data_IF_404822477340
#
_entry.id   IF_404822477340
#
_cell.length_a   1.000
_cell.length_b   1.000
_cell.length_c   1.000
_cell.angle_alpha   90.00
_cell.angle_beta   90.00
_cell.angle_gamma   90.00
#
_symmetry.space_group_name_H-M   'P 1'
#
loop_
_entity.id
_entity.type
_entity.pdbx_description
1 polymer ?
#
# COMPACT_ATOMS: atom_id res chain seq x y z
N UNK A 1 1.33 -0.52 16.21
CA UNK A 1 1.67 -0.64 15.25
C UNK A 1 1.62 -1.54 14.12
N UNK A 2 2.67 -2.46 15.09
CA UNK A 2 2.82 -3.98 14.31
C UNK A 2 1.69 -5.04 14.29
N UNK A 3 1.08 -4.93 15.73
CA UNK A 3 -0.08 -5.74 16.06
C UNK A 3 -1.52 -4.87 15.07
N UNK A 4 -1.33 -3.63 15.22
CA UNK A 4 -2.66 -3.03 14.35
C UNK A 4 -2.56 -3.21 12.98
N UNK A 5 -1.10 -3.39 12.28
CA UNK A 5 -1.30 -3.93 11.03
C UNK A 5 -1.75 -5.75 11.23
N UNK A 6 -1.16 -6.52 11.94
CA UNK A 6 -1.72 -7.91 11.58
C UNK A 6 -2.98 -8.10 12.09
N UNK A 7 -3.88 -7.28 12.98
CA UNK A 7 -5.49 -7.36 12.99
C UNK A 7 -5.97 -7.00 11.63
N UNK A 8 -5.94 -5.33 10.75
CA UNK A 8 -6.48 -5.09 9.99
C UNK A 8 -6.37 -6.12 8.26
N UNK A 9 -4.96 -6.73 8.40
CA UNK A 9 -4.92 -7.83 7.82
C UNK A 9 -5.54 -9.01 7.62
N UNK A 10 -5.87 -9.46 9.19
CA UNK A 10 -6.53 -10.80 9.78
C UNK A 10 -7.62 -10.42 9.36
N UNK A 11 -8.51 -9.40 9.74
CA UNK A 11 -10.02 -9.29 9.80
C UNK A 11 -10.13 -8.78 8.18
N UNK A 12 -9.52 -8.20 7.04
CA UNK A 12 -9.49 -7.72 5.95
C UNK A 12 -10.09 -9.44 5.21
N UNK A 13 -8.88 -10.45 5.46
CA UNK A 13 -9.01 -11.28 4.82
C UNK A 13 -10.36 -12.85 5.39
N UNK A 14 -10.75 -12.31 6.60
CA UNK A 14 -11.84 -12.71 6.89
C UNK A 14 -13.13 -12.17 6.43
N UNK A 15 -12.98 -11.02 6.16
CA UNK A 15 -14.02 -10.32 5.07
C UNK A 15 -14.03 -10.89 3.90
N UNK A 16 -12.79 -11.61 3.26
CA UNK A 16 -12.53 -11.61 1.91
C UNK A 16 -13.90 -13.46 1.93
N UNK A 17 -13.33 -13.69 2.75
CA UNK A 17 -13.53 -15.24 3.18
C UNK A 17 -15.33 -15.06 3.05
N UNK A 18 -15.69 -14.29 3.46
CA UNK A 18 -17.59 -14.51 4.23
C UNK A 18 -18.02 -13.71 3.03
N UNK A 19 -17.46 -12.83 2.19
CA UNK A 19 -18.22 -12.41 1.09
C UNK A 19 -17.50 -13.27 -0.32
N UNK A 20 -17.13 -14.36 0.14
CA UNK A 20 -16.97 -15.13 -1.77
C UNK A 20 -15.83 -14.65 -2.28
N UNK A 21 -15.17 -13.48 -2.22
CA UNK A 21 -14.01 -12.92 -2.53
C UNK A 21 -12.82 -13.40 -2.39
N UNK A 22 -12.04 -13.92 -3.81
CA UNK A 22 -10.75 -14.08 -3.18
C UNK A 22 -9.44 -12.90 -2.09
N UNK A 23 -8.54 -13.59 -1.20
CA UNK A 23 -8.07 -13.28 -0.43
C UNK A 23 -6.56 -12.33 -1.38
N UNK A 24 -6.96 -12.68 -2.66
CA UNK A 24 -6.36 -11.44 -3.17
C UNK A 24 -6.64 -11.00 -3.40
N UNK A 25 -8.00 -10.47 -4.10
CA UNK A 25 -8.49 -9.79 -4.52
C UNK A 25 -8.76 -8.41 -3.39
N UNK A 26 -9.23 -9.04 -2.40
CA UNK A 26 -9.19 -8.10 -1.19
C UNK A 26 -7.75 -7.86 -0.59
N UNK A 27 -6.57 -8.16 -1.41
CA UNK A 27 -5.15 -7.82 -0.41
C UNK A 27 -4.63 -6.55 -1.40
N UNK A 28 -5.10 -6.86 -3.13
CA UNK A 28 -4.66 -5.71 -4.08
C UNK A 28 -5.89 -4.52 -4.07
N UNK A 29 -6.88 -4.55 -3.00
CA UNK A 29 -7.67 -3.52 -3.24
C UNK A 29 -7.73 -3.05 -1.75
N UNK A 30 -8.73 -3.74 -0.37
CA UNK A 30 -9.01 -3.38 0.85
C UNK A 30 -7.74 -2.71 1.33
N UNK A 31 -6.63 -3.61 1.40
CA UNK A 31 -5.27 -3.73 2.20
C UNK A 31 -4.14 -2.87 1.49
N UNK A 32 -4.41 -2.86 0.33
CA UNK A 32 -3.66 -1.90 -0.62
C UNK A 32 -3.14 -0.10 -0.58
N UNK A 33 -5.42 -0.68 -0.07
CA UNK A 33 -5.64 0.76 -0.47
C UNK A 33 -5.52 1.73 1.27
N UNK A 34 -6.09 0.69 1.83
CA UNK A 34 -5.48 0.78 3.77
C UNK A 34 -4.85 1.21 4.15
N UNK A 35 -3.39 0.57 3.56
CA UNK A 35 -2.16 1.18 3.92
C UNK A 35 -1.79 2.35 3.23
N UNK A 36 -2.31 2.72 2.04
CA UNK A 36 -1.70 3.81 1.39
C UNK A 36 -3.52 5.00 1.99
N UNK A 37 -3.89 4.96 2.66
CA UNK A 37 -4.63 5.95 2.61
C UNK A 37 -4.75 7.03 3.42
N UNK A 38 -3.24 7.12 4.57
CA UNK A 38 -2.91 7.97 4.87
C UNK A 38 -2.00 9.39 3.95
N UNK A 39 -1.22 8.64 2.98
CA UNK A 39 -0.76 9.25 1.61
C UNK A 39 -1.51 10.23 1.04
N UNK A 40 -2.27 9.21 -0.03
CA UNK A 40 -3.41 9.71 -0.39
C UNK A 40 -4.50 10.90 0.36
N UNK A 41 -4.32 10.88 1.60
CA UNK A 41 -5.41 11.73 2.18
C UNK A 41 -4.38 13.14 2.27
N UNK A 42 -3.14 13.34 2.65
CA UNK A 42 -2.02 13.93 2.80
C UNK A 42 -2.21 14.40 1.36
N UNK A 43 -1.80 13.78 0.39
CA UNK A 43 -1.55 14.03 -1.08
C UNK A 43 -2.54 15.14 -1.66
N UNK A 44 -4.05 14.16 -1.10
CA UNK A 44 -5.24 15.06 -1.46
C UNK A 44 -5.54 16.35 -0.73
N UNK A 45 -4.87 16.56 0.14
CA UNK A 45 -5.04 17.67 1.08
C UNK A 45 -3.94 18.78 0.66
N UNK A 46 -2.71 18.69 0.19
CA UNK A 46 -1.62 19.23 -0.01
C UNK A 46 -2.34 20.07 -1.13
N UNK A 47 -2.89 19.07 -2.03
CA UNK A 47 -3.14 19.34 -3.98
C UNK A 47 -4.52 20.26 -3.78
N UNK A 48 -5.52 20.37 -2.96
CA UNK A 48 -6.78 20.84 -2.65
C UNK A 48 -6.27 22.35 -1.43
N UNK A 49 -4.88 22.09 -1.03
CA UNK A 49 -4.48 23.85 -0.52
C UNK A 49 -3.38 24.42 -1.95
N UNK A 50 -3.71 24.36 -3.23
CA UNK A 50 -3.13 24.79 -4.13
C UNK A 50 -1.67 24.09 -4.20
N UNK A 51 -1.09 23.62 -2.92
CA UNK A 51 0.19 23.08 -3.06
C UNK A 51 0.69 21.74 -3.72
N UNK A 52 0.31 21.84 -5.24
CA UNK A 52 0.50 20.37 -6.01
C UNK A 52 1.73 19.59 -5.94
N UNK A 53 2.50 20.67 -6.53
CA UNK A 53 4.10 19.64 -6.02
C UNK A 53 4.27 19.11 -4.45
N UNK A 54 4.29 19.54 -3.93
CA UNK A 54 3.94 18.65 -2.07
C UNK A 54 3.08 17.52 -1.97
N UNK A 55 1.81 17.58 -2.91
CA UNK A 55 0.94 16.47 -2.96
C UNK A 55 1.46 15.22 -3.99
N UNK A 56 1.98 15.70 -4.45
CA UNK A 56 3.24 15.13 -5.84
C UNK A 56 4.55 14.26 -5.37
N UNK A 57 4.82 15.38 -4.40
CA UNK A 57 6.04 14.59 -3.63
C UNK A 57 5.76 13.49 -2.35
N UNK A 58 5.18 14.22 -2.18
CA UNK A 58 4.21 12.52 -1.38
C UNK A 58 4.32 11.59 -1.40
N UNK A 59 3.42 11.54 -2.75
CA UNK A 59 3.28 10.79 -3.17
C UNK A 59 4.80 9.73 -4.05
N UNK A 60 5.41 10.84 -4.88
CA UNK A 60 6.54 9.85 -5.08
C UNK A 60 7.34 9.30 -4.34
N UNK A 61 7.91 10.33 -3.67
CA UNK A 61 8.34 10.00 -1.92
C UNK A 61 8.00 8.85 -1.16
N UNK A 62 7.13 8.52 -0.94
CA UNK A 62 6.43 7.43 0.02
C UNK A 62 6.63 5.95 -1.44
N UNK A 63 6.71 6.11 -2.16
CA UNK A 63 6.99 4.89 -3.43
C UNK A 63 8.48 4.56 -3.01
N UNK A 64 9.08 5.72 -3.29
CA UNK A 64 10.59 5.48 -2.92
C UNK A 64 11.36 5.23 -1.86
N UNK A 65 10.54 5.58 -0.80
CA UNK A 65 11.29 4.82 0.77
C UNK A 65 10.62 3.55 0.92
N UNK A 66 9.16 3.40 0.15
CA UNK A 66 8.92 1.38 0.53
C UNK A 66 10.05 1.11 -0.14
N UNK A 67 10.00 1.18 -1.32
CA UNK A 67 11.13 0.60 -2.24
C UNK A 67 12.49 0.28 -1.57
N UNK A 68 13.04 1.59 -1.49
CA UNK A 68 14.58 2.21 -1.03
C UNK A 68 14.43 1.24 0.27
N UNK A 69 14.07 1.96 1.61
CA UNK A 69 13.99 2.07 2.98
C UNK A 69 13.15 0.23 3.49
N UNK A 70 11.97 0.78 3.05
CA UNK A 70 11.25 -0.82 3.94
C UNK A 70 11.97 -2.04 3.26
N UNK A 71 11.73 -2.42 2.03
CA UNK A 71 11.90 -3.26 1.32
C UNK A 71 13.86 -3.00 1.02
N UNK A 72 14.48 -2.61 0.84
CA UNK A 72 15.74 -2.75 1.03
C UNK A 72 16.09 -3.27 2.46
N UNK A 73 15.63 -2.46 3.64
CA UNK A 73 16.11 -2.83 5.28
C UNK A 73 15.56 -4.46 5.28
N UNK A 74 14.43 -4.94 4.94
CA UNK A 74 13.80 -6.34 5.18
C UNK A 74 14.48 -7.39 3.88
N UNK A 75 15.32 -6.93 3.17
CA UNK A 75 15.86 -7.69 2.18
C UNK A 75 17.42 -7.84 3.20
N UNK A 76 17.74 -6.87 3.52
CA UNK A 76 18.93 -6.94 4.62
C UNK A 76 18.59 -8.25 5.95
N UNK A 77 17.56 -7.83 6.36
CA UNK A 77 17.52 -8.46 8.00
C UNK A 77 16.94 -10.01 7.41
N UNK A 78 16.58 -10.39 6.49
CA UNK A 78 15.86 -11.53 5.52
C UNK A 78 15.99 -12.15 4.16
N UNK A 79 16.54 -12.83 3.82
CA UNK A 79 16.79 -13.37 2.00
C UNK A 79 15.18 -13.06 2.00
N UNK A 80 14.87 -12.18 0.09
CA UNK A 80 13.33 -12.58 0.35
C UNK A 80 13.23 -13.91 -0.63
N UNK A 81 12.47 -14.60 -0.42
CA UNK A 81 12.11 -15.72 -1.76
C UNK A 81 11.34 -14.97 -2.42
N UNK A 82 11.50 -14.66 -3.58
CA UNK A 82 11.43 -13.81 -4.93
C UNK A 82 10.30 -15.00 -5.89
N UNK A 83 8.98 -15.26 -5.99
CA UNK A 83 8.41 -16.11 -6.79
C UNK A 83 8.52 -15.47 -8.73
N UNK A 84 8.96 -16.22 -9.48
CA UNK A 84 9.09 -15.79 -10.57
C UNK A 84 7.88 -15.39 -11.36
N UNK A 85 6.92 -15.75 -10.91
CA UNK A 85 5.84 -15.29 -11.35
C UNK A 85 5.77 -13.26 -11.16
N UNK A 86 6.24 -13.29 -9.92
CA UNK A 86 6.56 -11.68 -9.16
C UNK A 86 7.70 -11.12 -10.09
N UNK A 87 8.62 -11.44 -10.82
CA UNK A 87 9.67 -11.30 -11.90
C UNK A 87 9.18 -11.09 -13.02
N UNK A 88 8.80 -12.15 -13.63
CA UNK A 88 8.21 -11.72 -15.26
C UNK A 88 7.07 -10.94 -15.32
N UNK A 89 6.29 -10.65 -14.45
CA UNK A 89 4.44 -10.29 -14.71
C UNK A 89 4.78 -8.87 -13.68
N UNK A 90 4.62 -8.97 -12.07
CA UNK A 90 4.29 -7.82 -11.38
C UNK A 90 5.29 -6.69 -11.66
N UNK A 91 6.51 -7.16 -11.21
CA UNK A 91 8.14 -6.12 -11.60
C UNK A 91 7.92 -5.57 -12.67
N UNK A 92 7.57 -5.85 -13.93
CA UNK A 92 7.70 -4.93 -15.61
C UNK A 92 6.38 -4.07 -15.47
N UNK A 93 5.45 -4.93 -14.91
CA UNK A 93 3.69 -3.64 -14.66
C UNK A 93 4.40 -2.79 -13.91
N UNK A 94 4.70 -3.07 -12.87
CA UNK A 94 5.59 -1.86 -12.06
C UNK A 94 6.36 -1.04 -12.84
N UNK A 95 7.20 -1.35 -12.78
CA UNK A 95 8.19 -0.19 -13.75
C UNK A 95 7.13 0.32 -14.91
N UNK A 96 6.69 -0.38 -15.29
CA UNK A 96 5.60 0.49 -16.43
C UNK A 96 5.14 1.67 -16.36
N UNK A 97 4.54 1.13 -15.15
CA UNK A 97 3.44 2.28 -14.24
C UNK A 97 4.02 3.27 -13.90
N UNK A 98 5.22 3.21 -13.04
CA UNK A 98 6.59 4.25 -13.25
C UNK A 98 7.22 5.08 -14.19
N UNK A 99 7.08 4.45 -15.33
CA UNK A 99 7.80 5.24 -16.08
C UNK A 99 6.23 5.63 -16.64
N UNK A 100 5.22 5.78 -16.91
CA UNK A 100 4.26 6.34 -17.16
C UNK A 100 4.17 7.62 -16.55
N UNK A 101 4.07 7.14 -15.02
CA UNK A 101 3.69 8.36 -14.09
C UNK A 101 5.31 9.27 -14.34
N UNK A 102 6.54 8.78 -14.69
CA UNK A 102 7.17 9.56 -14.91
C UNK A 102 7.50 10.50 -15.88
N UNK A 103 6.57 9.95 -17.22
CA UNK A 103 6.64 10.16 -18.87
C UNK A 103 5.56 11.72 -18.50
N UNK A 104 4.56 11.48 -17.61
CA UNK A 104 3.69 12.55 -17.32
C UNK A 104 3.76 14.00 -16.60
N UNK A 105 4.91 13.58 -15.58
CA UNK A 105 5.75 14.62 -14.58
C UNK A 105 7.03 14.80 -15.45
N UNK A 106 7.15 14.91 -16.63
CA UNK A 106 8.15 15.16 -17.53
C UNK A 106 8.42 16.93 -17.18
N UNK A 107 7.30 17.36 -17.40
CA UNK A 107 7.03 19.00 -17.80
C UNK A 107 6.98 19.83 -16.40
N UNK A 108 7.34 19.05 -15.42
CA UNK A 108 6.45 19.07 -13.94
C UNK A 108 5.02 19.53 -13.63
N UNK A 109 4.04 19.64 -14.17
CA UNK A 109 2.87 19.69 -13.96
C UNK A 109 2.16 18.57 -14.35
N UNK A 110 1.16 18.04 -13.31
CA UNK A 110 0.62 16.79 -13.89
C UNK A 110 -1.13 17.22 -14.08
N UNK A 111 -1.45 17.40 -15.42
CA UNK A 111 -2.45 17.40 -15.54
C UNK A 111 -3.88 17.24 -15.72
N UNK A 112 -5.31 17.59 -15.13
CA UNK A 112 -5.97 16.41 -14.69
C UNK A 112 -6.75 15.08 -15.82
N UNK A 113 -6.25 15.68 -16.86
CA UNK A 113 -6.35 14.62 -18.09
C UNK A 113 -5.71 13.14 -17.77
N UNK A 114 -3.98 13.36 -17.23
CA UNK A 114 -3.56 12.63 -16.67
C UNK A 114 -3.56 12.02 -15.39
N UNK A 115 -3.71 13.09 -14.43
CA UNK A 115 -4.63 11.95 -13.42
C UNK A 115 -5.85 10.83 -13.55
N UNK A 116 -6.60 11.51 -14.50
CA UNK A 116 -7.75 10.46 -14.54
C UNK A 116 -7.12 9.20 -15.59
N UNK A 117 -6.51 9.56 -16.37
CA UNK A 117 -5.94 7.93 -17.02
C UNK A 117 -4.95 7.49 -16.20
N UNK A 118 -3.76 7.85 -15.39
CA UNK A 118 -3.66 7.30 -14.55
C UNK A 118 -4.43 6.47 -13.57
N UNK A 119 -5.91 7.04 -12.89
CA UNK A 119 -6.80 6.31 -12.18
C UNK A 119 -7.26 4.80 -13.20
N UNK A 120 -7.86 5.46 -14.32
CA UNK A 120 -8.31 4.44 -15.01
C UNK A 120 -7.26 3.12 -14.99
N UNK A 121 -5.83 3.40 -15.16
CA UNK A 121 -5.11 3.14 -15.54
C UNK A 121 -4.91 1.92 -14.56
N UNK A 122 -4.85 2.77 -13.34
CA UNK A 122 -4.70 1.86 -12.10
C UNK A 122 -6.34 0.85 -11.71
N UNK A 123 -7.05 1.06 -12.18
CA UNK A 123 -8.91 -0.10 -11.99
C UNK A 123 -8.58 -0.75 -13.48
N UNK A 124 -7.80 -0.63 -14.54
CA UNK A 124 -7.52 -1.70 -15.20
C UNK A 124 -6.67 -2.47 -14.87
N UNK A 125 -5.83 -2.29 -14.07
CA UNK A 125 -4.66 -3.32 -13.59
C UNK A 125 -4.99 -3.97 -12.75
N UNK A 126 -5.69 -3.17 -11.60
CA UNK A 126 -6.24 -4.38 -10.62
C UNK A 126 -7.10 -5.77 -11.45
N UNK A 127 -8.07 -4.88 -12.39
CA UNK A 127 -8.84 -5.60 -13.32
C UNK A 127 -8.13 -6.62 -13.71
N UNK A 128 -6.83 -6.66 -14.53
CA UNK A 128 -6.19 -7.22 -15.18
C UNK A 128 -5.40 -8.66 -14.39
N UNK A 129 -4.96 -8.13 -12.72
CA UNK A 129 -4.37 -8.88 -11.89
C UNK A 129 -4.96 -9.88 -11.54
N UNK A 130 -6.48 -8.89 -11.19
CA UNK A 130 -7.60 -10.28 -10.49
C UNK A 130 -8.36 -11.54 -11.56
N UNK A 131 -8.58 -11.28 -12.57
CA UNK A 131 -8.63 -12.11 -13.56
C UNK A 131 -8.00 -13.21 -13.54
N UNK A 132 -6.47 -12.81 -13.95
CA UNK A 132 -5.23 -14.00 -13.76
C UNK A 132 -5.17 -14.38 -12.50
N UNK A 133 -5.67 -13.90 -11.69
CA UNK A 133 -5.58 -14.56 -10.12
C UNK A 133 -6.32 -15.41 -10.14
N UNK A 134 -7.57 -15.39 -10.77
CA UNK A 134 -8.82 -16.57 -10.68
C UNK A 134 -8.57 -17.69 -11.96
N UNK A 135 -7.66 -17.24 -13.10
CA UNK A 135 -7.14 -18.23 -14.17
C UNK A 135 -5.88 -19.17 -13.44
N UNK A 136 -5.60 -18.54 -12.76
CA UNK A 136 -4.14 -19.97 -12.20
C UNK A 136 -5.05 -21.15 -11.36
N UNK A 137 -3.88 -22.18 -11.89
CA UNK A 137 -4.75 -23.57 -12.30
C UNK A 137 -5.27 -24.27 -10.80
N UNK A 138 -6.37 -24.90 -11.19
CA UNK A 138 -6.65 -26.25 -10.33
C UNK A 138 -5.99 -27.03 -9.02
N UNK A 139 -4.59 -26.84 -9.58
CA UNK A 139 -3.80 -27.47 -8.69
C UNK A 139 -2.67 -26.11 -8.17
N UNK A 140 -2.79 -25.27 -8.12
CA UNK A 140 -2.11 -24.03 -7.70
C UNK A 140 -2.57 -23.97 -6.12
N UNK A 141 -1.37 -24.98 -5.62
CA UNK A 141 -1.49 -24.64 -4.07
C UNK A 141 -1.01 -23.72 -3.38
N UNK A 142 0.06 -22.74 -4.03
CA UNK A 142 0.11 -21.58 -3.93
C UNK A 142 -0.47 -20.67 -3.15
N UNK A 143 -0.61 -19.96 -2.30
CA UNK A 143 -1.36 -18.38 -1.83
C UNK A 143 -0.15 -17.38 -2.35
N UNK A 144 -1.27 -16.34 -3.32
CA UNK A 144 -0.75 -15.54 -3.76
C UNK A 144 0.68 -14.61 -3.04
N UNK A 145 1.74 -14.61 -3.69
CA UNK A 145 2.88 -14.43 -3.22
C UNK A 145 3.17 -13.10 -2.61
N UNK A 146 3.24 -12.87 -1.22
CA UNK A 146 3.09 -11.59 -0.22
C UNK A 146 1.59 -11.10 0.17
N UNK A 147 0.62 -11.95 -0.07
CA UNK A 147 -0.56 -11.73 0.34
C UNK A 147 -0.35 -12.03 1.95
N UNK A 148 -0.71 -11.12 3.07
CA UNK A 148 -0.30 -11.44 4.64
C UNK A 148 -1.14 -12.13 5.22
N UNK A 149 -1.74 -13.07 4.65
CA UNK A 149 -2.52 -14.40 5.15
C UNK A 149 -1.96 -15.60 5.49
N UNK A 150 -1.52 -15.15 7.29
CA UNK A 150 -0.95 -16.33 7.24
C UNK A 150 -1.75 -17.35 7.14
N UNK A 151 -1.49 -18.80 7.50
CA UNK A 151 -2.36 -19.72 6.87
C UNK A 151 -3.18 -20.33 8.31
N UNK A 152 -3.37 -19.50 9.35
CA UNK A 152 -3.87 -19.10 11.21
C UNK A 152 -5.67 -18.47 10.91
N UNK A 153 -5.89 -18.26 9.28
CA UNK A 153 -6.91 -17.71 9.65
C UNK A 153 -8.17 -18.84 9.18
N UNK A 154 -8.84 -18.72 10.83
CA UNK A 154 -9.95 -19.98 10.83
C UNK A 154 -10.97 -19.65 9.12
N UNK A 155 -11.22 -21.13 8.74
CA UNK A 155 -12.15 -20.65 7.41
C UNK A 155 -13.36 -20.20 7.70
N UNK A 156 -14.02 -19.90 8.98
CA UNK A 156 -15.30 -19.36 9.32
C UNK A 156 -14.82 -18.28 10.38
N UNK A 157 -14.10 -16.99 9.95
CA UNK A 157 -14.07 -15.83 10.88
C UNK A 157 -15.47 -14.80 11.02
N UNK A 158 -16.05 -14.78 11.90
CA UNK A 158 -17.83 -14.13 12.50
C UNK A 158 -17.55 -12.68 11.71
N UNK A 159 -18.43 -12.51 10.22
CA UNK A 159 -18.62 -11.49 10.12
C UNK A 159 -18.11 -10.49 11.07
N UNK A 160 -19.20 -10.07 11.93
CA UNK A 160 -19.10 -9.19 13.19
C UNK A 160 -17.45 -8.96 13.73
N UNK A 161 -16.90 -9.54 14.04
CA UNK A 161 -15.50 -10.36 14.51
C UNK A 161 -14.05 -9.96 13.30
N UNK A 162 -14.51 -10.13 12.44
CA UNK A 162 -13.72 -9.45 10.98
C UNK A 162 -14.09 -8.37 10.79
N UNK A 163 -14.97 -7.29 10.99
CA UNK A 163 -15.26 -6.05 10.80
C UNK A 163 -15.02 -5.26 11.64
N UNK A 164 -14.97 -5.92 13.16
CA UNK A 164 -14.40 -4.96 14.50
C UNK A 164 -12.90 -5.49 14.43
N UNK A 165 -12.06 -6.35 14.17
CA UNK A 165 -10.91 -6.81 14.02
C UNK A 165 -10.22 -5.84 12.50
N UNK A 166 -11.21 -5.83 11.55
CA UNK A 166 -10.44 -4.69 10.68
C UNK A 166 -10.62 -3.58 10.82
N UNK A 167 -11.72 -3.06 11.26
CA UNK A 167 -11.63 -1.36 11.74
C UNK A 167 -10.84 -0.61 13.07
N UNK A 168 -10.99 -1.72 14.26
CA UNK A 168 -9.87 -2.01 15.05
C UNK A 168 -8.42 -1.23 14.24
N UNK A 169 -7.89 -2.89 13.93
CA UNK A 169 -6.68 -2.47 13.20
C UNK A 169 -6.22 -1.39 12.26
N UNK A 170 -6.98 -0.96 11.23
CA UNK A 170 -6.81 0.04 10.85
C UNK A 170 -6.69 1.78 11.52
N UNK A 171 -7.65 1.44 12.40
CA UNK A 171 -7.47 2.91 13.68
C UNK A 171 -6.45 2.37 13.73
N UNK A 172 -6.05 2.06 14.15
CA UNK A 172 -4.72 1.65 15.31
C UNK A 172 -3.39 1.63 14.14
N UNK A 173 -3.75 1.46 12.85
CA UNK A 173 -2.57 1.34 11.90
C UNK A 173 -2.41 2.96 11.80
N UNK A 174 -3.49 3.76 11.71
CA UNK A 174 -3.80 5.21 11.39
C UNK A 174 -3.12 6.10 12.37
N UNK A 175 -3.52 5.40 13.80
CA UNK A 175 -3.63 6.40 15.18
C UNK A 175 -1.70 6.31 14.79
N UNK A 176 -1.42 4.89 15.40
CA UNK A 176 0.01 4.63 15.42
C UNK A 176 1.20 5.28 14.46
N UNK A 177 0.93 5.40 13.30
CA UNK A 177 1.55 6.11 12.29
C UNK A 177 1.82 7.76 12.70
N UNK A 178 0.69 8.37 12.92
CA UNK A 178 0.76 9.50 13.62
C UNK A 178 1.29 9.84 14.99
N UNK A 179 1.08 8.74 15.52
CA UNK A 179 2.40 9.34 16.55
C UNK A 179 3.61 8.70 16.69
N UNK A 180 3.52 7.94 15.74
CA UNK A 180 5.22 8.17 15.15
C UNK A 180 5.70 9.19 14.75
N UNK A 181 5.26 9.74 13.70
CA UNK A 181 5.82 10.89 13.30
C UNK A 181 5.48 11.84 14.22
N UNK A 182 4.97 12.17 14.99
CA UNK A 182 4.48 13.32 16.09
C UNK A 182 6.13 12.77 17.25
N UNK A 183 6.06 11.90 17.19
CA UNK A 183 7.36 11.43 18.40
C UNK A 183 8.54 11.79 17.53
N UNK A 184 8.61 11.41 16.38
CA UNK A 184 9.92 11.19 15.72
C UNK A 184 10.18 13.16 15.31
N UNK A 185 9.09 14.08 15.63
CA UNK A 185 9.20 14.87 15.25
C UNK A 185 9.87 16.10 16.19
N UNK A 186 9.42 15.43 17.07
CA UNK A 186 9.45 15.74 18.69
C UNK A 186 10.99 15.73 19.29
N UNK A 187 11.47 14.47 19.02
CA UNK A 187 12.86 14.30 19.29
C UNK A 187 13.70 15.27 18.19
N UNK A 188 13.47 15.19 17.32
CA UNK A 188 14.22 15.57 16.13
C UNK A 188 14.28 17.32 16.51
N UNK A 189 13.51 18.04 16.89
CA UNK A 189 13.38 19.16 17.53
C UNK A 189 13.71 19.79 18.86
N UNK A 190 13.83 18.77 19.58
CA UNK A 190 14.68 18.41 20.85
C UNK A 190 16.18 18.17 20.71
N UNK A 191 16.86 17.88 19.46
CA UNK A 191 18.19 17.56 19.04
C UNK A 191 18.87 18.58 18.13
N UNK A 192 17.74 19.48 18.36
CA UNK A 192 18.22 21.25 17.41
C UNK A 192 17.86 20.65 15.77
N UNK A 193 17.48 19.54 15.35
CA UNK A 193 17.20 19.56 13.45
C UNK A 193 16.27 20.23 13.10
N UNK A 194 16.45 20.90 12.15
CA UNK A 194 15.49 22.05 11.78
C UNK A 194 14.31 21.49 10.91
N UNK A 195 13.31 22.18 10.93
CA UNK A 195 11.98 21.80 10.74
C UNK A 195 12.15 21.47 8.93
N UNK A 196 12.75 21.76 8.37
CA UNK A 196 12.91 21.91 7.14
C UNK A 196 13.51 20.13 6.33
N UNK A 197 14.47 19.84 7.58
CA UNK A 197 15.15 18.81 7.29
C UNK A 197 14.25 17.56 7.76
N UNK A 198 13.70 18.04 8.96
CA UNK A 198 12.15 16.98 8.98
C UNK A 198 11.51 16.27 8.67
N UNK A 199 10.86 17.91 7.20
CA UNK A 199 9.26 17.71 6.48
C UNK A 199 9.95 17.35 5.05
N UNK A 200 11.13 17.50 4.95
CA UNK A 200 11.87 16.15 3.18
C UNK A 200 12.12 14.80 3.94
N UNK A 201 12.10 14.54 5.01
CA UNK A 201 12.76 12.87 5.18
C UNK A 201 11.33 12.04 5.87
#
# INVERSE_FOLDING_TARGET
MVWGADRFVYGAAGLASNLGVSRLVIGLTVVAFGTSAPEMLVSAMAALAGSREIGVGNAVGSNITNVTLVLGAAALVRPLSIHSRLLIREIPVLFLSMAVAWAFLWDGELSRLEGVLLIVGMFLLIAWIGTQGRKADPGYSDPPPDAFVDDDIPDALPTAKAIVLFSVGLVLLLAGSRVLVWGAIGIARDLGVSELVVGLT
#
